data_IF_691109081543
#
_entry.id   IF_691109081543
#
_cell.length_a   1.000
_cell.length_b   1.000
_cell.length_c   1.000
_cell.angle_alpha   90.00
_cell.angle_beta   90.00
_cell.angle_gamma   90.00
#
_symmetry.space_group_name_H-M   'P 1'
#
loop_
_entity.id
_entity.type
_entity.pdbx_description
1 polymer ?
#
# COMPACT_ATOMS: atom_id res chain seq x y z
N UNK A 1 -9.35 -27.54 9.64
CA UNK A 1 -10.48 -26.58 9.76
C UNK A 1 -9.57 -25.85 8.35
N UNK A 2 -9.90 -25.47 7.56
CA UNK A 2 -9.37 -24.39 6.80
C UNK A 2 -9.12 -23.00 7.19
N UNK A 3 -7.60 -22.92 7.32
CA UNK A 3 -7.28 -22.08 8.12
C UNK A 3 -7.65 -20.84 7.17
N UNK A 4 -8.74 -19.73 7.46
CA UNK A 4 -8.98 -18.94 6.75
C UNK A 4 -7.66 -17.81 6.33
N UNK A 5 -7.33 -17.45 5.57
CA UNK A 5 -6.11 -16.97 4.64
C UNK A 5 -6.08 -15.43 5.71
N UNK A 6 -4.99 -14.87 6.32
CA UNK A 6 -4.98 -13.79 7.34
C UNK A 6 -5.32 -12.66 6.40
N UNK A 7 -6.18 -11.67 6.72
CA UNK A 7 -5.99 -10.78 5.88
C UNK A 7 -4.93 -9.66 5.64
N UNK A 8 -4.50 -9.52 4.90
CA UNK A 8 -2.73 -8.19 4.62
C UNK A 8 -3.81 -6.91 4.71
N UNK A 9 -3.91 -6.55 5.57
CA UNK A 9 -4.01 -5.27 5.72
C UNK A 9 -2.94 -3.96 4.97
N UNK A 10 -3.77 -3.44 4.11
CA UNK A 10 -2.87 -2.31 3.41
C UNK A 10 -3.81 -0.98 3.36
N UNK A 11 -2.70 -0.04 3.59
CA UNK A 11 -2.93 1.65 3.84
C UNK A 11 -2.69 1.95 2.78
N UNK A 12 -3.08 3.18 2.02
CA UNK A 12 -2.82 3.95 0.88
C UNK A 12 -2.15 5.20 1.12
N UNK A 13 -2.05 6.00 0.66
CA UNK A 13 -1.18 7.36 0.57
C UNK A 13 -1.32 8.42 -0.73
N UNK A 14 -2.27 8.70 -0.82
CA UNK A 14 -2.65 9.61 -2.23
C UNK A 14 -3.67 10.64 -1.69
N UNK A 15 -3.23 11.89 -2.10
CA UNK A 15 -3.90 13.03 -2.54
C UNK A 15 -5.52 12.95 -3.01
N UNK A 16 -5.58 11.75 -4.47
CA UNK A 16 -6.65 11.63 -5.29
C UNK A 16 -7.51 9.83 -4.64
N UNK A 17 -8.29 10.15 -3.39
CA UNK A 17 -8.24 9.03 -3.62
C UNK A 17 -9.01 8.15 -4.09
N UNK A 18 -9.64 8.58 -4.78
CA UNK A 18 -10.51 7.69 -6.10
C UNK A 18 -9.41 7.37 -7.08
N UNK A 19 -8.29 7.44 -7.00
CA UNK A 19 -7.02 7.16 -7.78
C UNK A 19 -6.42 5.98 -7.01
N UNK A 20 -6.60 6.25 -5.80
CA UNK A 20 -5.89 4.85 -4.84
C UNK A 20 -6.60 3.95 -4.86
N UNK A 21 -7.89 4.00 -4.92
CA UNK A 21 -9.06 3.45 -4.90
C UNK A 21 -9.00 2.31 -6.21
N UNK A 22 -8.57 3.10 -7.22
CA UNK A 22 -8.50 2.24 -8.52
C UNK A 22 -7.64 1.45 -8.95
N UNK A 23 -6.56 2.39 -8.67
CA UNK A 23 -5.08 1.25 -8.02
C UNK A 23 -4.91 -0.04 -7.64
N UNK A 24 -5.80 0.10 -6.30
CA UNK A 24 -5.97 -0.92 -5.59
C UNK A 24 -6.80 -1.56 -5.43
N UNK A 25 -7.81 -1.43 -5.92
CA UNK A 25 -9.19 -2.42 -6.96
C UNK A 25 -8.45 -3.37 -7.90
N UNK A 26 -7.51 -3.03 -8.52
CA UNK A 26 -6.49 -3.58 -9.58
C UNK A 26 -5.58 -4.26 -8.77
N UNK A 27 -5.07 -4.39 -7.78
CA UNK A 27 -3.92 -5.33 -7.26
C UNK A 27 -4.37 -5.82 -6.82
N UNK A 28 -5.79 -5.75 -5.73
CA UNK A 28 -6.40 -6.67 -5.14
C UNK A 28 -7.03 -7.61 -6.10
N UNK A 29 -7.46 -7.12 -6.83
CA UNK A 29 -8.34 -8.52 -8.42
C UNK A 29 -7.10 -9.15 -9.08
N UNK A 30 -6.06 -8.84 -8.85
CA UNK A 30 -4.72 -9.01 -9.29
C UNK A 30 -4.02 -10.43 -8.59
N UNK A 31 -4.09 -10.10 -7.24
CA UNK A 31 -3.65 -11.41 -6.33
C UNK A 31 -4.43 -11.97 -5.59
N UNK A 32 -5.78 -11.76 -5.36
CA UNK A 32 -6.76 -11.87 -4.63
C UNK A 32 -7.16 -13.91 -4.82
N UNK A 33 -6.04 -14.39 -5.99
CA UNK A 33 -5.51 -15.86 -5.96
C UNK A 33 -5.06 -16.17 -5.05
N UNK A 34 -4.04 -15.78 -4.42
CA UNK A 34 -2.38 -15.47 -4.07
C UNK A 34 -2.00 -15.07 -2.76
N UNK A 35 -3.29 -14.10 -2.32
CA UNK A 35 -3.08 -13.16 -1.15
C UNK A 35 -4.59 -12.49 -1.18
N UNK A 36 -4.81 -12.07 0.44
CA UNK A 36 -6.24 -11.82 0.92
C UNK A 36 -5.87 -9.99 1.25
N UNK A 37 -5.62 -9.30 0.34
CA UNK A 37 -5.49 -7.80 0.89
C UNK A 37 -6.70 -7.00 0.67
N UNK A 38 -6.86 -6.21 2.22
CA UNK A 38 -7.65 -5.54 2.95
C UNK A 38 -7.48 -4.15 2.47
N UNK A 39 -7.94 -2.86 1.95
CA UNK A 39 -8.00 -2.15 2.30
C UNK A 39 -8.53 -1.45 3.54
N UNK A 40 -7.47 -0.76 4.56
CA UNK A 40 -8.29 0.19 5.79
C UNK A 40 -8.47 1.41 5.88
N UNK A 41 -7.62 2.14 5.39
CA UNK A 41 -7.82 3.50 5.28
C UNK A 41 -6.71 4.36 3.69
N UNK A 42 -7.08 5.48 3.94
CA UNK A 42 -6.33 6.15 2.52
C UNK A 42 -6.18 7.31 3.46
N UNK A 43 -4.84 7.77 2.88
CA UNK A 43 -4.21 9.08 3.82
C UNK A 43 -4.38 10.30 2.46
N UNK A 44 -4.55 11.04 2.53
CA UNK A 44 -4.55 12.00 1.91
C UNK A 44 -3.23 13.25 1.52
N UNK A 45 -2.95 12.98 3.11
CA UNK A 45 -1.23 13.72 3.28
C UNK A 45 -0.71 13.49 4.38
N UNK A 46 1.14 13.54 4.20
CA UNK A 46 1.62 13.04 5.67
C UNK A 46 1.31 13.19 6.45
N UNK A 47 0.71 14.54 7.04
CA UNK A 47 0.22 14.61 8.60
C UNK A 47 -0.86 13.51 8.97
N UNK A 48 -1.57 12.74 8.44
CA UNK A 48 -2.01 11.71 7.94
C UNK A 48 -1.63 10.42 8.33
N UNK A 49 -0.47 10.20 7.84
CA UNK A 49 0.35 8.67 8.15
C UNK A 49 0.08 8.22 9.47
N UNK A 50 0.60 9.39 10.24
CA UNK A 50 1.16 9.35 11.74
C UNK A 50 -0.65 8.99 12.59
N UNK A 51 -1.59 9.28 12.35
CA UNK A 51 -2.36 9.29 13.64
C UNK A 51 -3.77 8.23 12.71
N UNK A 52 -3.40 8.25 11.09
CA UNK A 52 -4.05 6.85 11.07
C UNK A 52 -3.35 5.22 11.15
N UNK A 53 -2.12 5.17 11.33
CA UNK A 53 -1.14 4.27 11.34
C UNK A 53 -1.58 3.82 12.94
N UNK A 54 -1.50 5.15 14.15
CA UNK A 54 -2.00 5.25 15.15
C UNK A 54 -3.00 4.39 15.65
N UNK A 55 -4.33 4.67 15.04
CA UNK A 55 -5.72 4.88 15.22
C UNK A 55 -6.03 3.43 14.84
N UNK A 56 -5.47 2.61 14.04
CA UNK A 56 -5.62 1.39 13.67
C UNK A 56 -5.05 0.31 14.93
N UNK A 57 -6.40 -0.47 14.93
CA UNK A 57 -5.88 -1.22 16.04
C UNK A 57 -5.38 -2.57 15.90
N UNK A 58 -5.35 -3.36 13.89
CA UNK A 58 -4.36 -4.19 13.55
C UNK A 58 -3.79 -3.29 12.50
N UNK A 59 -2.41 -3.15 13.12
CA UNK A 59 -0.85 -2.42 12.01
C UNK A 59 -1.42 -2.48 10.89
N UNK A 60 -0.98 -1.84 10.02
CA UNK A 60 -0.96 -2.57 8.50
C UNK A 60 0.48 -3.07 7.77
N UNK A 61 0.19 -3.90 6.86
CA UNK A 61 1.51 -4.66 6.87
C UNK A 61 2.18 -4.26 5.51
N UNK A 62 1.08 -3.45 4.92
CA UNK A 62 1.59 -2.52 3.46
C UNK A 62 1.07 -1.07 3.03
N UNK A 63 2.30 -0.58 3.31
CA UNK A 63 1.68 1.36 2.48
C UNK A 63 2.24 1.34 1.69
N UNK A 64 1.12 1.86 0.49
CA UNK A 64 1.28 2.51 -0.87
C UNK A 64 1.57 3.57 -0.83
N UNK A 65 2.27 4.43 -1.39
CA UNK A 65 2.25 5.85 -1.68
C UNK A 65 2.03 6.07 -3.27
N UNK A 66 1.04 6.79 -3.79
CA UNK A 66 0.83 7.00 -5.23
C UNK A 66 1.11 7.62 -5.39
N UNK A 67 0.92 9.03 -4.72
CA UNK A 67 0.62 10.36 -4.94
C UNK A 67 2.08 11.24 -5.28
N UNK A 68 2.40 12.26 -5.82
CA UNK A 68 3.16 12.89 -6.23
C UNK A 68 3.51 13.75 -5.09
N UNK A 69 4.50 12.92 -3.93
CA UNK A 69 5.21 13.23 -2.83
C UNK A 69 6.99 14.25 -3.75
N UNK A 70 6.92 15.11 -2.61
CA UNK A 70 8.36 15.48 -2.57
C UNK A 70 9.30 14.84 -2.55
N UNK A 71 11.12 14.32 -2.57
CA UNK A 71 11.66 13.63 -2.01
C UNK A 71 11.74 13.71 -0.90
N UNK A 72 11.55 14.77 -0.09
CA UNK A 72 11.82 14.90 1.39
C UNK A 72 10.20 14.09 2.08
N UNK A 73 9.12 14.66 1.66
CA UNK A 73 7.57 14.15 1.67
C UNK A 73 7.83 12.26 1.97
N UNK A 74 8.76 11.98 0.76
CA UNK A 74 8.59 10.12 0.81
C UNK A 74 9.76 9.99 2.13
N UNK A 75 10.74 10.91 2.56
CA UNK A 75 11.54 10.65 3.60
C UNK A 75 11.28 10.27 4.87
N UNK A 76 10.05 10.96 4.53
CA UNK A 76 8.95 11.32 6.16
C UNK A 76 8.39 10.41 6.60
N UNK A 77 7.35 9.73 5.45
CA UNK A 77 6.55 8.86 5.50
C UNK A 77 7.12 7.87 5.99
N UNK A 78 8.01 7.67 5.43
CA UNK A 78 9.36 6.10 5.23
C UNK A 78 9.71 6.10 6.70
N UNK A 79 9.92 7.08 7.69
CA UNK A 79 10.72 7.28 9.06
C UNK A 79 9.66 6.83 9.47
N UNK A 80 7.89 7.76 9.64
CA UNK A 80 7.27 7.33 10.38
C UNK A 80 6.54 6.28 10.54
N UNK A 81 6.64 5.34 9.17
CA UNK A 81 6.15 3.96 8.69
C UNK A 81 7.19 3.19 9.87
N UNK A 82 8.56 3.10 8.93
CA UNK A 82 9.24 2.28 9.87
C UNK A 82 9.44 2.09 11.43
N UNK A 83 9.12 3.76 12.18
CA UNK A 83 9.33 3.69 13.62
C UNK A 83 8.15 3.48 14.28
N UNK A 84 6.27 3.48 13.59
CA UNK A 84 5.63 2.75 13.93
C UNK A 84 5.30 1.37 13.91
N UNK A 85 6.15 0.60 12.51
CA UNK A 85 5.60 -0.32 11.88
C UNK A 85 7.19 -1.03 11.38
N UNK A 86 8.31 -1.69 11.99
CA UNK A 86 9.30 -1.95 11.78
C UNK A 86 9.14 -3.19 10.23
N UNK A 87 8.24 -3.60 10.22
CA UNK A 87 7.89 -4.71 9.84
C UNK A 87 7.08 -4.38 8.43
N UNK A 88 6.92 -2.91 8.17
CA UNK A 88 5.97 -2.50 7.66
C UNK A 88 6.20 -2.46 6.03
N UNK A 89 5.78 -3.20 5.12
CA UNK A 89 6.24 -2.94 3.34
C UNK A 89 6.01 -1.47 3.16
N UNK A 90 6.93 -1.20 2.89
CA UNK A 90 6.54 0.26 1.63
C UNK A 90 7.08 0.48 0.48
N UNK A 91 5.89 0.69 0.08
CA UNK A 91 5.77 0.41 -1.64
C UNK A 91 5.75 2.04 -2.11
N UNK A 92 6.73 2.66 -2.46
CA UNK A 92 6.94 3.93 -3.24
C UNK A 92 6.33 3.81 -4.87
N UNK A 93 5.46 4.06 -5.12
CA UNK A 93 5.14 4.07 -6.88
C UNK A 93 6.31 5.12 -7.20
N UNK A 94 7.30 5.07 -8.32
CA UNK A 94 8.14 6.19 -8.66
C UNK A 94 7.04 6.95 -9.90
N UNK A 95 7.23 8.33 -10.11
CA UNK A 95 6.91 9.06 -10.75
C UNK A 95 7.01 8.81 -11.84
N UNK A 96 7.73 8.46 -12.58
CA UNK A 96 7.89 8.07 -13.99
C UNK A 96 7.03 7.18 -14.68
N UNK A 97 6.50 6.20 -13.63
CA UNK A 97 5.32 5.11 -13.89
C UNK A 97 3.93 6.06 -14.44
N UNK A 98 3.71 7.03 -13.35
CA UNK A 98 2.44 7.94 -13.92
C UNK A 98 2.44 8.46 -15.01
N UNK A 99 3.49 8.59 -15.92
CA UNK A 99 4.04 9.48 -16.92
C UNK A 99 4.10 8.66 -18.06
N UNK A 100 4.23 7.18 -17.89
CA UNK A 100 4.61 6.30 -19.19
C UNK A 100 3.58 5.27 -19.12
N UNK A 101 3.23 4.84 -18.26
CA UNK A 101 1.97 3.78 -18.21
C UNK A 101 0.30 3.80 -17.58
N UNK A 102 0.41 4.80 -17.64
CA UNK A 102 -0.76 4.90 -16.39
C UNK A 102 -1.60 3.99 -15.03
N UNK A 103 -2.63 4.51 -14.64
CA UNK A 103 -3.05 3.19 -14.04
C UNK A 103 -2.79 1.99 -13.84
N UNK A 104 -2.60 1.20 -14.90
CA UNK A 104 -2.75 -0.21 -15.03
C UNK A 104 -0.79 -0.23 -14.99
N UNK A 105 -0.60 0.55 -15.53
CA UNK A 105 1.45 -0.17 -14.79
C UNK A 105 1.67 -0.06 -13.41
N UNK A 106 0.71 0.99 -12.70
CA UNK A 106 0.89 1.11 -11.34
C UNK A 106 0.25 -0.18 -10.84
N UNK A 107 -0.68 -0.79 -11.46
CA UNK A 107 -0.95 -1.98 -10.70
C UNK A 107 0.08 -2.90 -10.92
N UNK A 108 0.46 -3.38 -11.95
CA UNK A 108 1.32 -4.31 -12.13
C UNK A 108 3.07 -4.19 -11.42
N UNK A 109 3.01 -3.03 -11.44
CA UNK A 109 4.13 -2.33 -9.91
C UNK A 109 3.76 -3.38 -8.84
N UNK A 110 2.53 -2.56 -8.33
CA UNK A 110 2.16 -2.76 -7.14
C UNK A 110 1.97 -4.51 -6.58
N UNK A 111 1.23 -5.57 -7.97
CA UNK A 111 1.65 -6.30 -7.50
C UNK A 111 3.00 -7.25 -7.78
N UNK A 112 3.64 -7.14 -8.41
CA UNK A 112 5.21 -7.12 -8.28
C UNK A 112 6.27 -7.28 -7.02
N UNK A 113 5.81 -6.02 -6.76
CA UNK A 113 6.06 -5.58 -5.41
C UNK A 113 5.53 -6.45 -4.06
N UNK A 114 4.27 -6.77 -4.49
CA UNK A 114 3.89 -7.31 -3.46
C UNK A 114 4.06 -9.15 -3.47
N UNK A 115 3.95 -9.46 -4.84
CA UNK A 115 4.42 -11.02 -4.74
C UNK A 115 6.37 -11.01 -4.32
N UNK A 116 7.09 -10.21 -4.89
CA UNK A 116 8.22 -10.10 -4.26
C UNK A 116 8.74 -9.90 -2.95
N UNK A 117 7.83 -8.99 -2.13
CA UNK A 117 7.59 -8.83 -0.91
C UNK A 117 7.55 -10.28 0.14
N UNK A 118 7.49 -11.12 -0.25
CA UNK A 118 7.36 -12.80 0.54
C UNK A 118 5.93 -12.71 1.24
N UNK A 119 5.02 -12.10 1.84
CA UNK A 119 3.83 -11.43 2.33
C UNK A 119 2.90 -13.12 2.63
N UNK A 120 2.27 -13.42 3.92
CA UNK A 120 1.66 -14.49 3.92
C UNK A 120 0.84 -15.19 2.62
N UNK A 121 1.24 -16.10 2.15
CA UNK A 121 0.18 -16.41 0.73
C UNK A 121 -0.90 -16.93 1.16
N UNK A 122 -2.10 -16.93 0.86
CA UNK A 122 -3.21 -17.74 1.16
C UNK A 122 -2.66 -19.51 0.56
N UNK A 123 -2.32 -20.57 1.82
CA UNK A 123 -2.28 -21.78 1.58
C UNK A 123 -3.38 -22.39 1.62
#
# INVERSE_FOLDING_TARGET
MPSQPQPIHVVTVDSTPAKALEILAGLIKAVEKDYNLVHVANCEAIKDVKPVLSSLIIGPQVLICSSKLFDDEEEEIREIAQRLLPDIKLIMVPHDLHATGGGNAIAEFLVEQVTESRLPTRD
#
